data_IF_549836114867
#
_entry.id   IF_549836114867
#
_cell.length_a   1.000
_cell.length_b   1.000
_cell.length_c   1.000
_cell.angle_alpha   90.00
_cell.angle_beta   90.00
_cell.angle_gamma   90.00
#
_symmetry.space_group_name_H-M   'P 1'
#
loop_
_entity.id
_entity.type
_entity.pdbx_description
1 polymer ?
#
# COMPACT_ATOMS: atom_id res chain seq x y z
N UNK A 1 4.69 -68.45 5.43
CA UNK A 1 4.49 -67.83 6.53
C UNK A 1 4.79 -66.25 6.35
N UNK A 2 3.74 -65.94 6.12
CA UNK A 2 3.89 -64.20 5.80
C UNK A 2 3.77 -63.20 7.09
N UNK A 3 4.67 -62.83 7.35
CA UNK A 3 4.33 -61.22 8.04
C UNK A 3 5.30 -60.35 7.87
N UNK A 4 5.21 -59.12 7.22
CA UNK A 4 5.89 -57.94 6.98
C UNK A 4 5.80 -57.07 7.45
N UNK A 5 6.71 -56.50 8.57
CA UNK A 5 6.26 -55.38 8.97
C UNK A 5 7.71 -54.52 9.19
N UNK A 6 8.16 -52.48 8.52
CA UNK A 6 7.47 -51.61 8.33
C UNK A 6 8.47 -51.22 9.64
N UNK A 7 9.60 -50.12 8.85
CA UNK A 7 10.05 -49.08 9.78
C UNK A 7 9.91 -48.29 8.48
N UNK A 8 8.63 -47.72 8.00
CA UNK A 8 8.41 -46.01 7.25
C UNK A 8 9.43 -45.32 8.12
N UNK A 9 10.53 -44.64 7.50
CA UNK A 9 10.96 -43.15 7.64
C UNK A 9 9.83 -42.59 6.78
N UNK A 10 9.03 -41.58 8.22
CA UNK A 10 8.39 -40.40 7.15
C UNK A 10 9.72 -39.53 7.33
N UNK A 11 10.49 -38.93 6.62
CA UNK A 11 10.58 -38.07 6.42
C UNK A 11 9.60 -36.91 6.08
N UNK A 12 8.86 -36.45 7.30
CA UNK A 12 8.12 -35.30 7.04
C UNK A 12 8.76 -33.99 6.68
N UNK A 13 9.37 -33.60 5.66
CA UNK A 13 9.54 -32.25 5.25
C UNK A 13 8.48 -31.43 4.80
N UNK A 14 7.88 -31.24 6.18
CA UNK A 14 6.65 -30.13 6.08
C UNK A 14 7.41 -29.15 5.41
N UNK A 15 7.16 -28.13 4.14
CA UNK A 15 7.83 -26.92 3.52
C UNK A 15 7.47 -25.95 4.66
N UNK A 16 8.64 -25.21 5.08
CA UNK A 16 8.71 -24.38 5.93
C UNK A 16 7.41 -23.35 5.91
N UNK A 17 6.67 -22.89 6.79
CA UNK A 17 5.68 -21.81 6.25
C UNK A 17 6.10 -20.25 6.63
N UNK A 18 7.43 -19.91 6.90
CA UNK A 18 8.23 -19.02 6.98
C UNK A 18 8.58 -18.79 5.21
N UNK A 19 8.85 -19.60 4.30
CA UNK A 19 8.86 -19.18 2.53
C UNK A 19 7.91 -18.18 2.21
N UNK A 20 6.71 -18.49 2.19
CA UNK A 20 5.71 -17.85 2.21
C UNK A 20 5.49 -16.33 2.19
N UNK A 21 6.35 -15.73 3.56
CA UNK A 21 6.12 -14.60 3.96
C UNK A 21 7.53 -13.93 3.75
N UNK A 22 8.31 -14.77 3.54
CA UNK A 22 9.63 -13.99 3.03
C UNK A 22 9.63 -13.52 1.76
N UNK A 23 8.56 -14.43 1.05
CA UNK A 23 8.38 -14.39 -0.64
C UNK A 23 7.30 -13.50 -1.21
N UNK A 24 6.47 -12.75 -0.02
CA UNK A 24 5.89 -12.06 -0.17
C UNK A 24 6.52 -10.74 0.27
N UNK A 25 7.32 -10.65 1.04
CA UNK A 25 8.05 -9.35 1.40
C UNK A 25 8.97 -8.95 0.12
N UNK A 26 9.37 -9.54 -0.51
CA UNK A 26 10.59 -9.15 -1.59
C UNK A 26 9.53 -9.09 -2.64
N UNK A 27 8.44 -9.48 -3.19
CA UNK A 27 6.77 -9.33 -3.79
C UNK A 27 6.73 -7.81 -3.54
N UNK A 28 6.26 -7.48 -2.30
CA UNK A 28 6.34 -6.09 -1.95
C UNK A 28 7.02 -4.80 -2.36
N UNK A 29 8.35 -5.23 -1.95
CA UNK A 29 10.12 -4.49 -2.15
C UNK A 29 9.72 -4.04 -3.60
N UNK A 30 10.49 -5.53 -4.58
CA UNK A 30 9.57 -5.19 -6.16
C UNK A 30 8.37 -3.90 -5.76
N UNK A 31 7.64 -4.43 -5.76
CA UNK A 31 6.59 -3.03 -6.30
C UNK A 31 6.92 -2.00 -5.62
N UNK A 32 7.32 -1.76 -4.62
CA UNK A 32 7.71 -0.06 -3.98
C UNK A 32 8.91 0.28 -5.29
N UNK A 33 9.95 -0.47 -5.21
CA UNK A 33 10.92 0.01 -6.70
C UNK A 33 10.38 0.20 -7.66
N UNK A 34 9.01 -0.26 -8.01
CA UNK A 34 8.72 0.09 -9.66
C UNK A 34 7.88 1.76 -9.44
N UNK A 35 7.42 1.73 -8.24
CA UNK A 35 6.77 3.03 -8.04
C UNK A 35 7.84 4.15 -8.28
N UNK A 36 8.90 3.91 -7.54
CA UNK A 36 10.06 4.56 -7.21
C UNK A 36 10.51 4.80 -8.47
N UNK A 37 11.03 4.25 -9.25
CA UNK A 37 11.59 3.94 -10.91
C UNK A 37 10.28 5.00 -11.47
N UNK A 38 9.06 4.64 -11.66
CA UNK A 38 7.90 5.50 -12.07
C UNK A 38 7.51 7.22 -11.75
N UNK A 39 7.94 7.44 -9.88
CA UNK A 39 8.11 8.76 -10.04
C UNK A 39 9.39 9.19 -10.72
N UNK A 40 10.31 8.87 -10.46
CA UNK A 40 11.68 9.18 -10.95
C UNK A 40 12.22 9.73 -12.71
N UNK A 41 10.25 8.45 -13.50
CA UNK A 41 10.23 9.23 -15.09
C UNK A 41 10.33 10.44 -15.20
N UNK A 42 10.74 10.79 -16.41
CA UNK A 42 10.71 12.66 -16.43
C UNK A 42 9.18 12.86 -17.28
N UNK A 43 7.96 12.06 -16.84
CA UNK A 43 6.06 12.37 -17.25
C UNK A 43 5.49 12.19 -16.20
N UNK A 44 6.08 11.77 -14.87
CA UNK A 44 5.06 11.74 -14.07
C UNK A 44 4.12 12.75 -13.74
N UNK A 45 2.50 12.79 -14.39
CA UNK A 45 1.95 13.87 -14.27
C UNK A 45 1.23 13.66 -12.84
N UNK A 46 0.42 14.95 -11.95
CA UNK A 46 0.12 14.84 -11.24
C UNK A 46 -0.93 13.98 -10.57
N UNK A 47 -1.88 13.14 -11.53
CA UNK A 47 -2.55 12.03 -11.39
C UNK A 47 -1.35 10.87 -10.41
N UNK A 48 -0.28 10.66 -11.03
CA UNK A 48 0.48 9.68 -11.07
C UNK A 48 0.91 9.97 -9.68
N UNK A 49 1.38 11.39 -9.15
CA UNK A 49 1.85 11.43 -7.81
C UNK A 49 0.58 11.30 -6.64
N UNK A 50 -0.79 11.84 -6.91
CA UNK A 50 -1.57 11.30 -6.18
C UNK A 50 -1.82 10.08 -5.98
N UNK A 51 -1.68 9.19 -7.57
CA UNK A 51 -1.77 7.37 -7.26
C UNK A 51 -0.91 7.05 -5.66
N UNK A 52 0.61 7.50 -6.28
CA UNK A 52 1.57 7.06 -5.44
C UNK A 52 1.64 7.35 -3.84
N UNK A 53 0.97 9.04 -4.02
CA UNK A 53 1.26 8.98 -2.33
C UNK A 53 -0.51 8.39 -1.73
N UNK A 54 -1.36 7.82 -2.42
CA UNK A 54 -2.59 7.41 -2.15
C UNK A 54 -2.20 5.64 -1.58
N UNK A 55 -1.11 4.77 -2.70
CA UNK A 55 -0.12 4.03 -1.80
C UNK A 55 0.77 3.76 -1.16
N UNK A 56 1.14 5.03 -0.84
CA UNK A 56 1.96 4.98 0.00
C UNK A 56 1.19 5.53 1.52
N UNK A 57 0.04 5.82 1.57
CA UNK A 57 -0.89 5.82 2.60
C UNK A 57 -1.43 4.68 3.01
N UNK A 58 -1.91 3.83 1.77
CA UNK A 58 -2.36 2.41 1.94
C UNK A 58 -0.72 1.41 2.56
N UNK A 59 -0.29 1.55 2.20
CA UNK A 59 1.00 1.15 2.67
C UNK A 59 1.36 1.20 4.10
N UNK A 60 1.37 1.87 4.95
CA UNK A 60 1.55 2.49 6.22
C UNK A 60 0.47 1.74 6.70
N UNK A 61 -0.69 2.41 6.68
CA UNK A 61 -1.49 1.42 7.62
C UNK A 61 -1.58 -0.08 7.20
N UNK A 62 -1.15 -0.63 6.52
CA UNK A 62 -1.06 -2.20 6.12
C UNK A 62 0.35 -2.52 6.75
N UNK A 63 1.47 -1.79 6.85
CA UNK A 63 2.56 -1.85 7.91
C UNK A 63 2.31 -1.88 9.24
N UNK A 64 1.45 -0.68 9.87
CA UNK A 64 0.39 -0.77 11.01
C UNK A 64 0.23 -1.57 11.46
N UNK A 65 -0.79 -2.74 10.44
CA UNK A 65 -1.28 -3.68 11.13
C UNK A 65 -0.73 -4.75 11.24
N UNK A 66 0.29 -5.28 10.47
CA UNK A 66 1.27 -5.88 10.23
C UNK A 66 2.27 -6.26 11.75
N UNK A 67 2.22 -4.81 11.83
CA UNK A 67 3.01 -4.51 13.21
C UNK A 67 1.94 -4.36 14.16
N UNK A 68 0.80 -4.36 14.63
CA UNK A 68 -0.03 -4.51 15.62
C UNK A 68 -0.26 -6.47 15.99
N UNK A 69 -0.19 -7.26 14.22
CA UNK A 69 0.01 -8.66 14.61
C UNK A 69 1.41 -9.33 15.06
N UNK A 70 2.32 -7.97 14.89
CA UNK A 70 3.63 -8.95 15.29
C UNK A 70 3.55 -8.81 16.91
N UNK A 71 3.10 -7.60 17.16
CA UNK A 71 3.52 -7.57 18.93
C UNK A 71 2.21 -8.43 19.98
N UNK A 72 1.30 -8.75 19.00
CA UNK A 72 0.71 -9.28 19.28
C UNK A 72 1.14 -11.40 19.49
N UNK A 73 1.71 -10.93 18.59
CA UNK A 73 2.31 -12.57 18.21
C UNK A 73 3.48 -12.86 19.59
N UNK A 74 4.49 -11.21 19.45
CA UNK A 74 5.34 -11.55 20.05
C UNK A 74 5.03 -12.32 21.99
N UNK A 75 3.99 -11.35 22.21
CA UNK A 75 3.41 -11.36 23.67
C UNK A 75 3.20 -12.91 23.54
N UNK A 76 2.56 -13.87 23.40
CA UNK A 76 2.48 -15.35 23.26
C UNK A 76 3.86 -16.40 22.54
N UNK A 77 4.48 -15.85 22.33
CA UNK A 77 5.49 -16.49 21.43
C UNK A 77 6.94 -16.90 22.01
N UNK A 78 7.46 -15.42 22.80
CA UNK A 78 9.08 -15.30 22.96
C UNK A 78 8.57 -15.67 24.91
N UNK A 79 9.39 -16.75 25.00
CA UNK A 79 9.44 -17.18 26.31
C UNK A 79 10.30 -16.42 27.11
N UNK A 80 10.67 -15.44 27.53
CA UNK A 80 11.60 -14.90 27.82
C UNK A 80 11.11 -13.89 27.97
N UNK A 81 10.34 -13.14 29.09
CA UNK A 81 9.31 -12.13 29.29
C UNK A 81 10.01 -10.50 29.45
N UNK A 82 11.16 -10.84 29.55
CA UNK A 82 12.40 -9.16 29.41
C UNK A 82 12.30 -9.10 27.87
N UNK A 83 12.45 -10.03 27.20
CA UNK A 83 12.90 -9.73 25.94
C UNK A 83 11.45 -9.37 25.00
N UNK A 84 10.19 -10.21 25.45
CA UNK A 84 8.81 -10.05 24.92
C UNK A 84 8.80 -8.55 25.08
N UNK A 85 8.89 -8.28 26.35
CA UNK A 85 8.50 -7.14 26.84
C UNK A 85 9.50 -5.81 26.15
N UNK A 86 9.97 -5.55 25.80
CA UNK A 86 11.33 -4.94 24.72
C UNK A 86 10.73 -4.88 23.69
N UNK A 87 10.76 -6.08 22.95
CA UNK A 87 10.27 -6.66 21.74
C UNK A 87 8.72 -5.79 21.24
N UNK A 88 8.20 -6.10 22.41
CA UNK A 88 6.49 -5.29 22.29
C UNK A 88 6.59 -3.57 22.22
N UNK A 89 7.85 -3.08 23.29
CA UNK A 89 7.81 -2.05 23.23
C UNK A 89 8.32 -1.15 22.08
N UNK A 90 9.01 -2.03 21.22
CA UNK A 90 9.67 -1.30 20.12
C UNK A 90 8.65 -1.50 18.98
N UNK A 91 7.63 -2.31 18.97
CA UNK A 91 6.71 -3.12 18.30
C UNK A 91 5.81 -1.67 18.19
N UNK A 92 5.24 -1.26 19.25
CA UNK A 92 4.29 0.15 19.27
C UNK A 92 5.25 1.34 19.25
N UNK A 93 6.54 1.00 19.26
CA UNK A 93 6.91 2.59 19.06
C UNK A 93 6.89 2.46 17.17
N UNK A 94 7.08 1.43 16.75
CA UNK A 94 7.08 1.64 15.68
C UNK A 94 5.61 1.93 14.54
N UNK A 95 4.64 0.95 15.09
CA UNK A 95 3.39 1.36 15.31
C UNK A 95 2.93 3.00 15.28
N UNK A 96 3.62 3.56 16.32
CA UNK A 96 3.29 5.07 16.66
C UNK A 96 3.87 5.76 15.38
N UNK A 97 4.97 5.72 14.93
CA UNK A 97 5.73 6.10 13.66
C UNK A 97 5.34 5.99 12.57
N UNK A 98 4.52 5.18 12.39
CA UNK A 98 3.27 4.75 11.42
C UNK A 98 2.27 5.16 11.35
N UNK A 99 1.84 5.41 12.40
CA UNK A 99 0.42 6.53 12.78
C UNK A 99 0.60 8.42 12.57
N UNK A 100 2.05 8.32 13.14
CA UNK A 100 2.56 9.90 12.59
C UNK A 100 2.55 9.82 11.00
N UNK A 101 3.27 8.81 10.63
CA UNK A 101 3.63 9.03 9.14
C UNK A 101 2.36 8.67 7.97
N UNK A 102 1.24 8.33 8.69
CA UNK A 102 -0.11 8.40 7.86
C UNK A 102 -0.80 9.86 7.62
N UNK A 103 -0.77 10.54 8.81
CA UNK A 103 -1.39 11.48 9.53
C UNK A 103 -0.43 12.80 9.12
N UNK A 104 0.99 12.39 8.46
CA UNK A 104 1.70 13.75 7.44
C UNK A 104 1.12 13.16 5.94
N UNK A 105 0.70 12.06 5.69
CA UNK A 105 0.45 12.07 4.04
C UNK A 105 -0.72 12.33 4.16
N UNK A 106 -2.01 12.70 4.38
CA UNK A 106 -3.39 12.43 4.73
C UNK A 106 -3.79 14.22 4.15
N UNK A 107 -2.88 15.02 4.54
CA UNK A 107 -2.84 16.48 4.48
C UNK A 107 -2.18 16.57 2.60
N UNK A 108 -1.25 15.88 2.59
CA UNK A 108 -0.40 15.99 1.19
C UNK A 108 -1.42 15.63 0.35
N UNK A 109 -2.72 14.05 0.29
CA UNK A 109 -3.47 13.46 -0.22
C UNK A 109 -4.57 14.53 -0.49
N UNK A 110 -5.06 16.00 0.76
CA UNK A 110 -6.20 16.83 0.21
C UNK A 110 -5.80 17.55 -0.50
N UNK A 111 -4.50 17.99 -0.16
CA UNK A 111 -3.72 19.00 -1.17
C UNK A 111 -3.80 18.66 -2.71
N UNK A 112 -3.34 17.32 -3.06
CA UNK A 112 -3.59 16.71 -4.68
C UNK A 112 -4.74 16.00 -4.43
N UNK A 113 -5.76 16.16 -4.14
CA UNK A 113 -6.78 16.17 -4.86
C UNK A 113 -7.67 17.21 -5.10
N UNK A 114 -7.34 18.41 -4.69
CA UNK A 114 -7.99 19.53 -4.73
C UNK A 114 -7.36 20.62 -5.94
N UNK A 115 -5.68 20.01 -6.45
CA UNK A 115 -5.10 20.08 -7.44
C UNK A 115 -6.00 19.48 -8.31
N UNK A 116 -5.89 18.55 -8.31
CA UNK A 116 -6.15 17.40 -9.76
C UNK A 116 -7.60 17.72 -10.04
N UNK A 117 -8.42 17.81 -9.12
CA UNK A 117 -9.98 17.87 -9.57
C UNK A 117 -10.40 19.40 -9.90
N UNK A 118 -9.25 20.19 -9.93
CA UNK A 118 -9.75 21.85 -10.22
C UNK A 118 -9.30 21.65 -11.67
N UNK A 119 -8.68 20.86 -12.45
CA UNK A 119 -8.01 20.69 -13.94
C UNK A 119 -9.36 20.16 -14.54
N UNK A 120 -10.31 19.81 -13.89
CA UNK A 120 -11.57 19.17 -14.74
C UNK A 120 -11.98 20.66 -15.48
N UNK A 121 -12.18 22.31 -15.02
CA UNK A 121 -12.57 22.98 -15.74
C UNK A 121 -12.43 23.58 -17.20
N UNK A 122 -10.96 22.80 -17.57
CA UNK A 122 -10.82 22.91 -18.98
C UNK A 122 -11.89 22.21 -20.17
N UNK A 123 -12.50 21.16 -19.26
CA UNK A 123 -13.25 20.03 -19.55
C UNK A 123 -14.78 20.66 -19.67
N UNK A 124 -15.14 20.88 -18.91
CA UNK A 124 -16.61 22.03 -18.26
C UNK A 124 -16.49 23.75 -18.88
N UNK A 125 -15.07 23.97 -19.13
CA UNK A 125 -15.40 25.20 -20.01
C UNK A 125 -15.21 24.82 -21.51
N UNK A 126 -14.60 23.78 -22.18
CA UNK A 126 -15.19 23.20 -23.33
C UNK A 126 -16.39 22.85 -23.68
N UNK A 127 -16.94 22.15 -23.00
CA UNK A 127 -18.31 21.39 -22.84
C UNK A 127 -19.29 23.13 -23.08
N UNK A 128 -18.86 24.04 -22.36
CA UNK A 128 -19.61 25.02 -22.32
C UNK A 128 -19.47 26.21 -23.39
N UNK A 129 -18.45 25.95 -24.12
CA UNK A 129 -17.98 26.64 -24.99
C UNK A 129 -18.51 25.66 -26.23
N UNK A 130 -18.54 24.85 -26.33
CA UNK A 130 -19.34 23.71 -27.56
C UNK A 130 -20.83 23.96 -27.58
N UNK A 131 -21.69 24.09 -26.17
CA UNK A 131 -22.68 24.50 -26.06
C UNK A 131 -23.05 25.49 -26.82
N UNK A 132 -22.34 26.16 -25.85
CA UNK A 132 -22.59 28.37 -26.34
C UNK A 132 -22.34 28.30 -28.21
N UNK A 133 -21.34 27.58 -28.73
CA UNK A 133 -21.04 27.99 -29.95
C UNK A 133 -22.18 26.97 -31.14
N UNK A 134 -22.40 26.02 -30.95
CA UNK A 134 -23.76 24.84 -31.50
C UNK A 134 -24.72 26.04 -31.25
N UNK A 135 -25.60 27.08 -29.82
CA UNK A 135 -26.34 27.81 -29.63
C UNK A 135 -26.37 28.93 -30.76
N UNK A 136 -25.21 29.85 -30.99
CA UNK A 136 -24.89 31.10 -31.85
C UNK A 136 -24.50 31.02 -32.91
N UNK A 137 -23.83 29.48 -33.56
CA UNK A 137 -24.16 29.31 -34.88
C UNK A 137 -25.10 29.31 -36.07
N UNK A 138 -26.67 28.75 -34.59
CA UNK A 138 -27.79 28.50 -35.50
C UNK A 138 -28.90 29.67 -35.40
N UNK A 139 -28.27 30.23 -34.41
CA UNK A 139 -29.64 31.62 -34.47
C UNK A 139 -28.89 32.50 -35.83
N UNK A 140 -27.35 32.19 -36.12
CA UNK A 140 -27.21 33.39 -37.71
C UNK A 140 -27.19 33.02 -38.89
N UNK A 141 -28.34 32.22 -38.82
CA UNK A 141 -28.94 31.44 -40.20
C UNK A 141 -30.44 31.62 -40.81
N UNK A 142 -31.14 32.89 -39.86
CA UNK A 142 -32.27 33.09 -39.93
C UNK A 142 -32.41 34.74 -39.77
#
# INVERSE_FOLDING_TARGET
MVVANLKGQCTSDRPAKTAPVVSAVADAERSVERVRLALESDGADMRAVRAAADGTARLIRLLATITDRLAERAATTVDDSRVADDLIADLKALRNCLATGAALVEPTLDDLRDWTDSFDVDKEFAACWQEWAAVSGATSER
#
